data_IF_764311890466
#
_entry.id   IF_764311890466
#
_cell.length_a   1.000
_cell.length_b   1.000
_cell.length_c   1.000
_cell.angle_alpha   90.00
_cell.angle_beta   90.00
_cell.angle_gamma   90.00
#
_symmetry.space_group_name_H-M   'P 1'
#
loop_
_entity.id
_entity.type
_entity.pdbx_description
1 polymer ?
#
# COMPACT_ATOMS: atom_id res chain seq x y z
N UNK A 1 14.80 10.74 4.05
CA UNK A 1 15.70 9.76 4.05
C UNK A 1 15.24 8.87 4.48
N UNK A 2 15.64 8.32 3.21
CA UNK A 2 16.01 7.19 2.63
C UNK A 2 17.45 7.05 2.42
N UNK A 3 17.99 5.88 3.23
CA UNK A 3 19.55 5.97 3.69
C UNK A 3 20.34 5.82 2.19
N UNK A 4 20.86 6.56 1.43
CA UNK A 4 22.25 6.48 0.75
C UNK A 4 23.50 6.25 1.76
N UNK A 5 23.90 5.34 1.70
CA UNK A 5 25.61 5.38 1.91
C UNK A 5 25.83 3.68 0.91
N UNK A 6 26.88 3.88 -0.45
CA UNK A 6 27.01 3.16 -1.12
C UNK A 6 28.43 3.21 0.18
N UNK A 7 29.23 1.72 0.34
CA UNK A 7 30.23 1.48 0.67
C UNK A 7 31.49 0.97 -0.52
N UNK A 8 32.05 1.54 -0.85
CA UNK A 8 32.90 1.11 -1.80
C UNK A 8 34.23 0.37 -1.27
N UNK A 9 34.49 -0.36 -1.55
CA UNK A 9 35.40 -1.53 -0.99
C UNK A 9 36.78 -1.78 -2.12
N UNK A 10 37.98 -1.59 -1.36
CA UNK A 10 39.16 -1.92 -2.13
C UNK A 10 39.41 -3.04 -2.20
N UNK A 11 39.84 -3.68 -3.31
CA UNK A 11 40.30 -5.12 -3.05
C UNK A 11 41.92 -5.19 -2.57
N UNK A 12 42.08 -5.88 -1.67
CA UNK A 12 43.72 -7.06 -2.46
C UNK A 12 43.24 -8.43 -3.05
N UNK A 13 43.72 -8.95 -3.69
CA UNK A 13 43.39 -9.94 -4.28
C UNK A 13 43.71 -11.17 -4.10
N UNK A 14 43.40 -12.16 -2.78
CA UNK A 14 43.73 -13.61 -3.17
C UNK A 14 42.75 -14.68 -3.26
N UNK A 15 43.60 -15.48 -4.56
CA UNK A 15 42.69 -16.52 -4.86
C UNK A 15 42.27 -17.72 -3.89
N UNK A 16 40.90 -17.47 -3.23
CA UNK A 16 40.36 -19.05 -2.80
C UNK A 16 39.17 -19.30 -4.00
N UNK A 17 39.04 -20.05 -4.10
CA UNK A 17 37.63 -21.30 -4.56
C UNK A 17 37.33 -21.22 -3.74
N UNK A 18 36.17 -20.36 -2.90
CA UNK A 18 35.06 -20.88 -2.42
C UNK A 18 33.98 -21.52 -3.09
N UNK A 19 33.83 -23.10 -2.99
CA UNK A 19 32.90 -23.21 -3.50
C UNK A 19 31.49 -23.15 -2.30
N UNK A 20 30.95 -21.76 -3.11
CA UNK A 20 29.55 -21.13 -2.47
C UNK A 20 28.83 -21.62 -3.16
N UNK A 21 27.92 -23.11 -2.07
CA UNK A 21 26.60 -23.52 -2.37
C UNK A 21 26.17 -21.96 -1.98
N UNK A 22 25.51 -21.66 -2.64
CA UNK A 22 24.89 -20.18 -3.13
C UNK A 22 23.61 -20.74 -3.32
N UNK A 23 22.46 -20.67 -2.20
CA UNK A 23 20.82 -21.28 -2.75
C UNK A 23 20.61 -20.02 -3.24
N UNK A 24 20.88 -20.56 -4.81
CA UNK A 24 20.36 -19.45 -6.08
C UNK A 24 19.18 -19.00 -6.02
N UNK A 25 19.09 -17.33 -5.95
CA UNK A 25 17.93 -16.99 -5.64
C UNK A 25 16.89 -17.53 -6.53
N UNK A 26 16.15 -18.42 -7.03
CA UNK A 26 15.79 -18.84 -8.16
C UNK A 26 14.13 -17.73 -8.56
N UNK A 27 14.23 -17.32 -7.62
CA UNK A 27 12.59 -16.39 -7.55
C UNK A 27 13.31 -15.12 -8.15
N UNK A 28 14.25 -14.14 -7.85
CA UNK A 28 15.19 -13.55 -8.76
C UNK A 28 15.14 -13.28 -10.11
N UNK A 29 15.65 -14.55 -10.26
CA UNK A 29 15.55 -14.91 -11.68
C UNK A 29 14.59 -15.39 -12.56
N UNK A 30 13.07 -15.11 -12.13
CA UNK A 30 11.99 -15.02 -13.09
C UNK A 30 11.83 -13.37 -13.35
N UNK A 31 11.10 -13.64 -14.88
CA UNK A 31 10.96 -13.01 -15.86
C UNK A 31 10.35 -11.29 -14.62
N UNK A 32 10.78 -9.65 -14.61
CA UNK A 32 10.27 -9.15 -14.24
C UNK A 32 8.27 -8.86 -14.19
N UNK A 33 7.73 -9.18 -15.23
CA UNK A 33 6.37 -9.73 -15.43
C UNK A 33 5.70 -10.73 -14.01
N UNK A 34 6.47 -11.81 -14.28
CA UNK A 34 6.12 -12.88 -13.33
C UNK A 34 6.22 -12.55 -11.53
N UNK A 35 7.29 -11.38 -11.73
CA UNK A 35 7.91 -10.64 -10.27
C UNK A 35 6.91 -10.13 -9.92
N UNK A 36 6.02 -9.03 -10.69
CA UNK A 36 5.09 -8.18 -10.73
C UNK A 36 3.87 -8.83 -10.65
N UNK A 37 3.96 -9.75 -11.21
CA UNK A 37 2.37 -10.92 -11.04
C UNK A 37 2.30 -11.47 -9.82
N UNK A 38 3.55 -11.93 -8.98
CA UNK A 38 3.42 -12.25 -7.68
C UNK A 38 3.32 -11.15 -6.46
N UNK A 39 4.12 -10.09 -6.68
CA UNK A 39 4.17 -8.79 -5.67
C UNK A 39 2.13 -8.24 -5.97
N UNK A 40 1.56 -8.45 -7.45
CA UNK A 40 0.12 -7.47 -6.91
C UNK A 40 -0.48 -8.45 -6.55
N UNK A 41 -0.49 -9.74 -5.92
CA UNK A 41 -1.13 -10.66 -5.17
C UNK A 41 -1.16 -10.24 -3.90
N UNK A 42 -0.32 -9.64 -3.16
CA UNK A 42 0.02 -9.41 -1.81
C UNK A 42 -0.48 -8.05 -1.73
N UNK A 43 -0.80 -7.63 -0.26
CA UNK A 43 -1.09 -6.00 -0.01
C UNK A 43 0.38 -5.56 -0.23
N UNK A 44 0.25 -4.27 -0.11
CA UNK A 44 1.14 -3.27 0.01
C UNK A 44 2.07 -3.40 0.73
N UNK A 45 1.80 -3.45 1.96
CA UNK A 45 2.77 -4.02 3.56
C UNK A 45 3.57 -5.24 3.31
N UNK A 46 3.24 -6.29 2.44
CA UNK A 46 4.13 -7.64 1.84
C UNK A 46 4.40 -7.74 0.89
N UNK A 47 4.46 -6.60 -0.16
CA UNK A 47 5.28 -6.58 -0.97
C UNK A 47 6.22 -5.32 -0.93
N UNK A 48 6.02 -4.46 0.37
CA UNK A 48 7.20 -3.50 0.54
C UNK A 48 8.24 -4.37 1.47
N UNK A 49 7.90 -5.61 2.30
CA UNK A 49 8.69 -6.18 2.93
C UNK A 49 8.97 -7.18 1.91
N UNK A 50 8.45 -7.75 1.23
CA UNK A 50 9.44 -8.58 0.27
C UNK A 50 10.23 -8.34 -1.02
N UNK A 51 9.76 -6.61 -0.29
CA UNK A 51 11.09 -6.05 -1.49
C UNK A 51 12.35 -6.00 -0.79
N UNK A 52 12.28 -6.31 0.65
CA UNK A 52 14.03 -6.36 1.43
C UNK A 52 14.66 -7.32 1.27
N UNK A 53 13.83 -8.70 0.40
CA UNK A 53 14.61 -10.26 0.16
C UNK A 53 15.62 -9.78 -0.72
N UNK A 54 15.27 -8.98 -2.35
CA UNK A 54 15.99 -8.51 -3.35
C UNK A 54 16.51 -7.31 -4.04
N UNK A 55 17.04 -7.31 -4.35
CA UNK A 55 17.39 -5.45 -4.90
C UNK A 55 16.39 -5.71 -6.22
N UNK A 56 15.83 -7.08 -6.83
CA UNK A 56 14.83 -6.96 -7.68
C UNK A 56 13.49 -6.51 -7.18
N UNK A 57 13.36 -7.18 -6.05
CA UNK A 57 11.68 -6.98 -5.65
C UNK A 57 11.95 -5.19 -5.59
N UNK A 58 13.53 -5.02 -4.80
CA UNK A 58 13.31 -3.05 -4.38
C UNK A 58 12.83 -2.44 -5.22
N UNK A 59 13.22 -2.70 -6.98
CA UNK A 59 12.44 -2.14 -7.49
C UNK A 59 11.29 -1.99 -8.18
N UNK A 60 10.79 -3.52 -8.12
CA UNK A 60 9.28 -4.02 -9.11
C UNK A 60 8.05 -3.06 -7.88
N UNK A 61 8.19 -3.62 -6.55
CA UNK A 61 7.15 -3.34 -5.83
C UNK A 61 6.55 -2.08 -6.53
N UNK A 62 7.28 -0.58 -6.51
CA UNK A 62 6.59 0.69 -7.26
C UNK A 62 6.23 0.83 -8.29
N UNK A 63 6.27 -0.25 -8.99
CA UNK A 63 5.39 -0.69 -10.42
C UNK A 63 4.14 -1.48 -10.24
N UNK A 64 4.01 -2.03 -9.22
CA UNK A 64 2.33 -3.13 -9.52
C UNK A 64 1.19 -2.69 -9.62
N UNK A 65 0.75 -3.21 -10.47
CA UNK A 65 -0.82 -2.63 -10.80
C UNK A 65 -1.93 -2.48 -9.49
N UNK A 66 -1.60 -3.42 -8.51
CA UNK A 66 -2.40 -3.48 -7.25
C UNK A 66 -1.99 -2.58 -6.09
N UNK A 67 -2.48 -1.72 -5.76
CA UNK A 67 -2.35 -0.94 -4.43
C UNK A 67 -3.65 -1.06 -3.48
N UNK A 68 -3.05 -2.54 -2.73
CA UNK A 68 -3.70 -3.32 -1.47
C UNK A 68 -3.52 -2.76 -0.32
N UNK A 69 -4.29 -1.72 0.52
CA UNK A 69 -3.50 -1.49 1.77
C UNK A 69 -4.40 -1.61 2.60
N UNK A 70 -5.21 -3.11 2.72
CA UNK A 70 -5.45 -4.39 3.56
C UNK A 70 -4.80 -4.12 4.85
N UNK A 71 -4.55 -3.87 5.74
CA UNK A 71 -4.19 -3.98 7.12
C UNK A 71 -4.77 -4.76 8.03
N UNK A 72 -5.50 -5.53 7.76
CA UNK A 72 -6.74 -6.65 8.65
C UNK A 72 -5.93 -6.99 9.56
N UNK A 73 -4.46 -7.61 9.90
CA UNK A 73 -3.91 -7.63 10.65
C UNK A 73 -3.62 -6.63 12.33
N UNK A 74 -3.32 -5.08 11.76
CA UNK A 74 -3.22 -3.90 12.18
C UNK A 74 -4.41 -3.63 12.78
N UNK A 75 -5.99 -3.32 12.03
CA UNK A 75 -7.58 -3.58 12.48
C UNK A 75 -7.40 -4.72 13.65
N UNK A 76 -7.21 -5.94 13.43
CA UNK A 76 -7.40 -6.90 14.42
C UNK A 76 -7.03 -6.85 15.55
N UNK A 77 -5.58 -6.00 15.85
CA UNK A 77 -5.27 -5.93 16.98
C UNK A 77 -5.61 -4.49 17.48
N UNK A 78 -5.95 -3.70 17.01
CA UNK A 78 -6.97 -2.15 17.67
C UNK A 78 -8.58 -2.88 18.09
N UNK A 79 -9.30 -3.61 17.28
CA UNK A 79 -10.30 -4.45 18.34
C UNK A 79 -10.12 -4.88 19.28
N UNK A 80 -8.63 -5.80 19.58
CA UNK A 80 -8.28 -6.16 21.19
C UNK A 80 -7.97 -4.97 21.55
N UNK A 81 -7.86 -3.76 21.41
CA UNK A 81 -7.68 -2.75 22.88
C UNK A 81 -6.42 -2.55 22.56
N UNK A 82 -5.47 -3.68 21.87
CA UNK A 82 -3.68 -3.88 22.43
C UNK A 82 -3.13 -2.35 21.79
N UNK A 83 -3.92 -1.47 21.04
CA UNK A 83 -3.46 -0.20 20.43
C UNK A 83 -4.04 0.85 20.79
N UNK A 84 -3.34 1.95 20.80
CA UNK A 84 -4.11 3.26 20.55
C UNK A 84 -4.24 3.64 18.61
N UNK A 85 -5.84 3.57 18.63
CA UNK A 85 -6.69 4.44 17.43
C UNK A 85 -5.84 5.20 16.79
N UNK A 86 -5.99 6.25 17.26
CA UNK A 86 -5.28 7.67 16.57
C UNK A 86 -3.48 7.46 16.30
N UNK A 87 -2.92 6.82 16.99
CA UNK A 87 -1.34 6.22 16.83
C UNK A 87 -1.62 5.63 15.70
N UNK A 88 -2.23 4.53 15.79
CA UNK A 88 -2.09 3.41 14.63
C UNK A 88 -2.36 4.32 12.91
N UNK A 89 -3.26 4.80 13.46
CA UNK A 89 -4.40 5.79 12.12
C UNK A 89 -3.09 6.84 11.61
N UNK A 90 -2.28 7.62 12.68
CA UNK A 90 -1.55 8.49 11.99
C UNK A 90 -0.13 7.61 11.43
N UNK A 91 0.34 6.44 11.98
CA UNK A 91 1.14 5.40 11.21
C UNK A 91 0.58 4.86 9.94
N UNK A 92 -0.44 4.57 9.85
CA UNK A 92 -1.18 4.08 8.64
C UNK A 92 -1.28 5.19 7.13
N UNK A 93 -2.01 6.01 7.65
CA UNK A 93 -1.84 7.23 7.23
C UNK A 93 -0.23 7.56 6.32
N UNK A 94 0.88 7.96 7.27
CA UNK A 94 2.34 7.98 7.08
C UNK A 94 2.90 7.02 6.46
N UNK A 95 2.31 5.73 5.91
CA UNK A 95 3.12 4.64 5.21
C UNK A 95 1.88 4.93 4.20
N UNK A 96 0.65 4.98 3.61
CA UNK A 96 0.23 5.39 2.05
C UNK A 96 0.60 6.53 2.19
N UNK A 97 0.62 7.47 2.87
CA UNK A 97 1.49 8.46 1.67
C UNK A 97 3.07 8.65 1.56
N UNK A 98 3.62 7.71 1.75
CA UNK A 98 4.98 7.02 1.38
C UNK A 98 5.15 6.64 0.20
N UNK A 99 4.13 5.26 0.05
CA UNK A 99 4.31 4.73 -1.20
C UNK A 99 3.50 5.34 -2.24
N UNK A 100 2.47 6.11 -2.22
CA UNK A 100 2.26 6.87 -3.39
C UNK A 100 3.24 8.13 -3.92
N UNK A 101 3.68 8.46 -2.96
CA UNK A 101 5.43 9.50 -3.06
C UNK A 101 6.20 8.63 -3.88
N UNK A 102 6.59 7.45 -3.60
CA UNK A 102 6.97 6.09 -4.34
C UNK A 102 6.76 5.47 -5.59
N UNK A 103 5.97 5.45 -5.81
CA UNK A 103 4.75 4.47 -7.11
C UNK A 103 5.12 5.55 -7.98
N UNK A 104 5.66 4.78 -9.17
CA UNK A 104 6.14 4.79 -10.18
C UNK A 104 5.61 3.75 -11.58
N UNK A 105 4.53 3.10 -10.81
CA UNK A 105 3.67 2.48 -11.86
C UNK A 105 3.10 3.30 -13.21
N UNK A 106 2.59 2.83 -14.10
CA UNK A 106 2.56 3.76 -15.50
C UNK A 106 0.38 4.04 -15.20
N UNK A 107 0.31 2.45 -14.91
CA UNK A 107 -1.81 2.56 -14.38
C UNK A 107 -1.81 1.78 -13.17
N UNK A 108 -3.05 2.42 -12.48
CA UNK A 108 -3.36 1.32 -11.35
C UNK A 108 -4.75 0.64 -11.77
N UNK A 109 -4.45 -0.60 -11.95
CA UNK A 109 -5.81 -1.56 -11.90
C UNK A 109 -6.74 -1.27 -10.27
N UNK A 110 -6.42 -1.37 -9.33
CA UNK A 110 -7.20 -1.56 -7.94
C UNK A 110 -6.13 -0.63 -7.24
N UNK A 111 -6.80 0.36 -6.44
CA UNK A 111 -6.48 1.05 -5.22
C UNK A 111 -7.41 1.18 -4.29
N UNK A 112 -7.27 0.25 -3.39
CA UNK A 112 -7.74 -0.22 -2.25
C UNK A 112 -7.43 0.50 -0.79
N UNK A 113 -8.11 1.03 0.06
CA UNK A 113 -7.51 1.45 1.58
C UNK A 113 -8.80 1.19 2.49
N UNK A 114 -8.43 0.22 4.06
CA UNK A 114 -9.35 -0.22 4.07
C UNK A 114 -8.86 -0.16 5.90
N UNK A 115 -9.31 1.03 6.50
CA UNK A 115 -8.62 1.93 7.43
C UNK A 115 -9.51 2.20 8.58
N UNK A 116 -9.53 2.00 9.91
CA UNK A 116 -10.20 2.54 10.61
C UNK A 116 -9.76 4.33 10.40
N UNK A 117 -10.66 5.32 9.65
CA UNK A 117 -10.11 6.84 9.55
C UNK A 117 -11.21 7.45 9.55
N UNK A 118 -11.25 8.50 10.43
CA UNK A 118 -12.02 9.49 10.80
C UNK A 118 -11.62 11.06 9.86
N UNK A 119 -12.52 11.81 10.21
CA UNK A 119 -12.40 13.37 9.82
C UNK A 119 -10.84 14.04 9.95
N UNK A 120 -10.31 13.42 11.06
CA UNK A 120 -8.82 14.23 11.19
C UNK A 120 -8.17 14.02 10.25
N UNK A 121 -7.80 12.93 9.24
CA UNK A 121 -7.51 12.31 8.24
C UNK A 121 -8.12 13.11 6.73
N UNK A 122 -9.37 13.75 6.68
CA UNK A 122 -9.72 14.26 5.79
C UNK A 122 -9.00 14.40 4.80
N UNK A 123 -8.30 15.66 4.94
CA UNK A 123 -6.93 16.05 3.91
C UNK A 123 -6.03 14.52 3.32
N UNK A 124 -5.85 13.72 3.83
CA UNK A 124 -4.75 13.15 3.25
C UNK A 124 -5.68 11.59 2.61
N UNK A 125 -7.22 11.69 3.01
CA UNK A 125 -8.27 10.96 1.98
C UNK A 125 -8.12 12.01 0.56
N UNK A 126 -8.26 13.34 0.76
CA UNK A 126 -8.39 13.75 -0.53
C UNK A 126 -7.09 13.72 -1.40
N UNK A 127 -6.21 13.87 -0.87
CA UNK A 127 -4.65 13.67 -1.69
C UNK A 127 -4.80 12.14 -2.20
N UNK A 128 -5.47 10.82 -1.53
CA UNK A 128 -5.57 9.30 -2.23
C UNK A 128 -6.28 9.79 -3.23
N UNK A 129 -7.55 10.41 -2.95
CA UNK A 129 -8.63 10.73 -3.84
C UNK A 129 -8.24 10.90 -5.76
N UNK A 130 -7.34 12.34 -4.83
CA UNK A 130 -6.90 13.10 -6.46
C UNK A 130 -5.71 12.27 -6.67
N UNK A 131 -4.97 11.33 -6.46
CA UNK A 131 -3.99 10.36 -7.06
C UNK A 131 -4.60 9.80 -7.30
N UNK A 132 -5.35 8.92 -7.26
CA UNK A 132 -6.42 7.52 -7.66
C UNK A 132 -6.76 8.60 -9.33
N UNK A 133 -7.48 9.87 -9.24
CA UNK A 133 -7.66 10.43 -10.08
C UNK A 133 -6.23 10.56 -11.20
N UNK A 134 -5.71 11.26 -10.74
CA UNK A 134 -4.55 11.52 -11.68
C UNK A 134 -4.28 10.29 -12.35
N UNK A 135 -3.85 9.14 -11.69
CA UNK A 135 -3.48 7.84 -12.03
C UNK A 135 -4.25 6.75 -13.13
N UNK A 136 -6.18 7.51 -12.78
CA UNK A 136 -6.96 6.97 -13.52
C UNK A 136 -7.39 5.19 -13.10
N UNK A 137 -7.01 5.22 -12.05
CA UNK A 137 -7.26 4.32 -11.13
C UNK A 137 -8.80 3.56 -11.55
N UNK A 138 -8.69 2.23 -12.33
CA UNK A 138 -9.59 1.28 -12.89
C UNK A 138 -10.66 1.15 -11.60
N UNK A 139 -10.68 1.23 -10.38
CA UNK A 139 -11.09 0.19 -9.16
C UNK A 139 -10.57 0.60 -7.95
N UNK A 140 -11.69 1.96 -7.30
CA UNK A 140 -11.14 2.32 -6.42
C UNK A 140 -11.75 1.77 -5.25
N UNK A 141 -11.50 1.52 -3.75
CA UNK A 141 -11.87 0.75 -2.58
C UNK A 141 -11.63 2.15 -1.80
N UNK A 142 -12.65 2.22 -0.77
CA UNK A 142 -12.08 2.97 -0.03
C UNK A 142 -13.39 2.43 1.28
N UNK A 143 -13.12 2.09 2.30
CA UNK A 143 -13.22 1.01 3.41
C UNK A 143 -12.56 1.90 4.50
N UNK A 144 -13.47 3.03 5.22
CA UNK A 144 -13.47 4.11 6.28
C UNK A 144 -13.90 4.08 6.93
N UNK A 145 -14.91 2.66 7.60
CA UNK A 145 -15.66 2.87 8.37
C UNK A 145 -15.39 2.59 10.04
N UNK A 146 -15.57 3.60 10.86
CA UNK A 146 -15.16 2.95 12.44
C UNK A 146 -16.46 2.11 13.04
N UNK A 147 -15.92 0.82 13.03
CA UNK A 147 -17.04 -0.13 13.18
C UNK A 147 -17.13 0.41 14.89
N UNK A 148 -16.31 1.22 15.80
CA UNK A 148 -16.66 1.95 17.15
C UNK A 148 -17.45 2.82 17.58
N UNK A 149 -18.94 1.67 17.84
CA UNK A 149 -20.01 2.52 17.90
C UNK A 149 -20.05 3.93 19.79
N UNK A 150 -18.99 4.33 19.79
CA UNK A 150 -19.25 5.12 20.48
C UNK A 150 -18.45 6.51 20.57
N UNK A 151 -19.21 7.42 19.86
CA UNK A 151 -18.49 8.69 20.47
C UNK A 151 -17.66 9.55 18.94
N UNK A 152 -18.34 10.94 18.47
CA UNK A 152 -17.82 11.77 18.07
C UNK A 152 -17.01 12.24 16.78
N UNK A 153 -16.48 10.81 16.30
CA UNK A 153 -15.93 10.69 14.72
C UNK A 153 -16.37 11.23 13.88
N UNK A 154 -16.91 12.37 13.33
CA UNK A 154 -17.37 12.74 12.20
C UNK A 154 -16.51 12.26 11.02
N UNK A 155 -17.78 11.27 10.20
CA UNK A 155 -17.09 10.40 9.32
C UNK A 155 -16.77 11.48 8.40
N UNK A 156 -15.91 10.54 7.40
CA UNK A 156 -15.26 11.76 6.13
C UNK A 156 -16.61 11.94 5.27
N UNK A 157 -16.54 13.48 4.96
CA UNK A 157 -17.75 13.64 3.44
C UNK A 157 -17.02 13.74 2.18
N UNK A 158 -17.57 12.83 1.58
CA UNK A 158 -16.31 12.97 0.11
C UNK A 158 -16.84 14.33 -0.33
N UNK A 159 -15.79 14.92 -1.43
CA UNK A 159 -15.63 16.72 -2.01
C UNK A 159 -16.80 15.84 -2.97
N UNK A 160 -18.09 16.88 -3.22
CA UNK A 160 -19.05 16.60 -4.06
C UNK A 160 -18.23 16.48 -5.69
N UNK A 161 -17.08 17.19 -5.91
CA UNK A 161 -16.60 17.43 -7.43
C UNK A 161 -15.51 16.05 -7.44
N UNK A 162 -15.88 15.46 -6.41
CA UNK A 162 -14.76 14.24 -7.14
C UNK A 162 -15.50 13.03 -7.34
N UNK A 163 -16.93 13.10 -6.95
CA UNK A 163 -17.94 12.16 -7.26
C UNK A 163 -18.14 11.80 -8.05
N UNK A 164 -18.07 13.00 -9.06
CA UNK A 164 -18.47 13.56 -10.36
C UNK A 164 -17.56 12.96 -11.81
N UNK A 165 -16.42 13.51 -11.46
CA UNK A 165 -15.29 12.98 -12.19
C UNK A 165 -14.96 11.24 -11.68
N UNK A 166 -15.39 11.11 -10.48
CA UNK A 166 -15.21 9.19 -10.14
C UNK A 166 -16.05 8.54 -10.49
N UNK A 167 -17.29 9.18 -11.05
CA UNK A 167 -18.39 7.91 -11.72
C UNK A 167 -18.26 8.46 -13.49
N UNK A 168 -18.16 9.49 -13.69
CA UNK A 168 -17.70 9.55 -15.16
C UNK A 168 -16.51 8.72 -16.20
N UNK A 169 -15.56 8.36 -14.81
CA UNK A 169 -14.12 7.78 -15.51
C UNK A 169 -13.60 6.51 -14.90
N UNK A 170 -14.77 5.93 -13.41
CA UNK A 170 -14.03 4.91 -12.82
C UNK A 170 -15.40 4.21 -12.58
N UNK A 171 -15.01 2.79 -12.32
CA UNK A 171 -16.03 1.99 -11.64
C UNK A 171 -15.54 2.17 -10.39
N UNK A 172 -16.75 2.80 -9.63
CA UNK A 172 -15.87 3.25 -7.90
C UNK A 172 -17.27 2.52 -7.44
N UNK A 173 -16.68 1.49 -7.27
CA UNK A 173 -17.36 0.52 -5.91
C UNK A 173 -16.85 1.23 -5.09
N UNK A 174 -18.78 2.14 -4.39
CA UNK A 174 -18.13 2.96 -2.69
C UNK A 174 -19.20 1.45 -2.21
N UNK A 175 -18.37 0.52 -1.54
CA UNK A 175 -18.74 -0.63 -0.72
C UNK A 175 -19.43 0.14 0.37
N UNK A 176 -19.79 1.10 0.61
CA UNK A 176 -20.77 1.23 2.03
C UNK A 176 -21.12 0.03 2.02
N UNK A 177 -20.65 -1.22 2.70
CA UNK A 177 -21.49 -2.10 2.56
C UNK A 177 -22.62 -2.07 4.27
N UNK A 178 -24.02 -2.32 3.68
CA UNK A 178 -24.89 -2.53 4.87
C UNK A 178 -25.13 -4.02 4.68
N UNK A 179 -23.85 -4.62 5.49
CA UNK A 179 -24.23 -6.00 5.98
C UNK A 179 -24.81 -5.96 7.36
N UNK A 180 -26.10 -5.44 6.62
CA UNK A 180 -27.62 -5.79 7.36
C UNK A 180 -28.06 -6.76 6.07
N UNK A 181 -28.55 -8.21 6.55
CA UNK A 181 -29.29 -8.43 6.42
C UNK A 181 -29.47 -10.10 6.61
N UNK A 182 -30.05 -11.16 6.90
CA UNK A 182 -31.92 -11.17 8.05
C UNK A 182 -31.08 -11.48 9.67
#
# INVERSE_FOLDING_TARGET
>A
MICATMFASSHPKTSVAREANTLEDRISQLPDEILVSILSRLTVIEAVSASLLSRIWSYLWTYIPVLNFDDSKRLHDLKLGCKSLKKEAHKYVSFVNQVLNSYQGPSIELFRVHFLLGASSAKDIDKWINFAIEKRVQRLELDLSDYMGGGRNKCYTFPRMSVRKLQSDIHVTLSLFPNLIP
#
